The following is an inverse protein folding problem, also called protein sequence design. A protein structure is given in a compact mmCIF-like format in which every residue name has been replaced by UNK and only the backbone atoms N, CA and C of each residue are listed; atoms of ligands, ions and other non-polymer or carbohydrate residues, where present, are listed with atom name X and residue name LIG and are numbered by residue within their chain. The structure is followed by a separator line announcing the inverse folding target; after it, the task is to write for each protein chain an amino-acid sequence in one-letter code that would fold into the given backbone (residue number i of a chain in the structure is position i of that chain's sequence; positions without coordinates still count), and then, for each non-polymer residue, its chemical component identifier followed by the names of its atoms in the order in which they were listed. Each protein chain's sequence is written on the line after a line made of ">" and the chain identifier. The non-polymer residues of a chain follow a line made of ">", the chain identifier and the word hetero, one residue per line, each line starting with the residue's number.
data_IF_785781539260
#
_entry.id   IF_785781539260
#
_cell.length_a   1.000
_cell.length_b   1.000
_cell.length_c   1.000
_cell.angle_alpha   90.00
_cell.angle_beta   90.00
_cell.angle_gamma   90.00
#
_symmetry.space_group_name_H-M   'P 1'
#
loop_
_entity.id
_entity.type
_entity.pdbx_description
1 polymer ?
#
# COMPACT_ATOMS: atom_id res chain seq x y z
N UNK A 1 6.65 -47.55 31.54
CA UNK A 1 5.70 -46.30 31.46
C UNK A 1 6.47 -44.81 30.96
N UNK A 2 6.49 -44.85 30.31
CA UNK A 2 7.08 -43.23 29.30
C UNK A 2 5.82 -42.35 30.02
N UNK A 3 6.22 -41.55 30.98
CA UNK A 3 5.00 -40.12 30.64
C UNK A 3 5.55 -39.08 30.06
N UNK A 4 4.63 -39.17 28.89
CA UNK A 4 4.04 -38.64 28.07
C UNK A 4 3.76 -36.58 29.00
N UNK A 5 4.80 -36.16 28.89
CA UNK A 5 4.82 -34.80 29.91
C UNK A 5 3.61 -33.83 29.00
N UNK A 6 2.30 -33.52 29.28
CA UNK A 6 1.33 -33.28 28.74
C UNK A 6 2.39 -31.26 28.52
N UNK A 7 2.63 -30.95 27.23
CA UNK A 7 3.07 -29.67 27.41
C UNK A 7 2.28 -28.49 27.73
N UNK A 8 3.69 -27.79 28.15
CA UNK A 8 3.08 -26.82 29.54
C UNK A 8 1.97 -25.85 28.75
N UNK A 9 1.10 -25.65 28.96
CA UNK A 9 -0.15 -24.84 28.70
C UNK A 9 0.18 -23.03 29.14
N UNK A 10 0.70 -22.16 28.25
CA UNK A 10 1.08 -20.98 28.60
C UNK A 10 -0.12 -20.19 28.13
N UNK A 11 -0.53 -19.11 29.02
CA UNK A 11 -1.62 -18.61 28.97
C UNK A 11 -1.41 -16.93 29.46
N UNK A 12 -1.79 -15.74 28.68
CA UNK A 12 -1.85 -14.07 29.10
C UNK A 12 -3.16 -14.13 28.98
N UNK A 13 -3.89 -12.94 30.34
CA UNK A 13 -4.54 -12.54 30.63
C UNK A 13 -4.31 -10.82 30.97
N UNK A 14 -5.61 -9.93 30.54
CA UNK A 14 -5.59 -8.59 30.81
C UNK A 14 -6.12 -8.73 31.80
N UNK A 15 -5.23 -7.78 32.76
CA UNK A 15 -5.89 -7.56 34.39
C UNK A 15 -6.80 -5.77 34.11
N UNK A 16 -8.04 -6.06 34.64
CA UNK A 16 -8.75 -4.57 34.78
C UNK A 16 -9.34 -4.43 36.03
N UNK A 17 -9.25 -3.38 36.73
CA UNK A 17 -9.45 -3.11 37.70
C UNK A 17 -11.36 -3.03 38.02
N UNK A 18 -11.70 -3.08 39.40
CA UNK A 18 -13.16 -3.21 39.52
C UNK A 18 -13.46 -2.76 41.27
N UNK A 19 -14.57 -2.15 41.75
CA UNK A 19 -15.21 -1.80 42.84
C UNK A 19 -16.37 -2.52 43.31
N UNK A 20 -17.09 -3.48 42.25
CA UNK A 20 -17.67 -4.19 42.13
C UNK A 20 -18.39 -5.45 40.54
N UNK A 21 -17.88 -6.26 41.25
CA UNK A 21 -17.79 -7.34 40.45
C UNK A 21 -18.99 -7.36 39.55
N UNK A 22 -20.21 -7.65 40.45
CA UNK A 22 -21.47 -7.73 39.83
C UNK A 22 -22.10 -7.15 39.12
N UNK A 23 -21.77 -5.57 38.97
CA UNK A 23 -21.62 -4.98 37.77
C UNK A 23 -21.17 -4.88 36.55
N UNK A 24 -20.08 -5.40 36.59
CA UNK A 24 -19.43 -5.74 35.77
C UNK A 24 -19.78 -7.26 34.54
N UNK A 25 -20.35 -7.96 35.61
CA UNK A 25 -21.07 -9.31 34.86
C UNK A 25 -21.91 -9.27 33.72
N UNK A 26 -22.64 -8.76 33.74
CA UNK A 26 -23.94 -8.56 33.02
C UNK A 26 -23.29 -7.87 31.42
N UNK A 27 -22.30 -6.63 31.98
CA UNK A 27 -21.81 -5.56 30.99
C UNK A 27 -20.51 -6.58 29.84
N UNK A 28 -19.74 -7.40 30.66
CA UNK A 28 -18.91 -8.29 29.70
C UNK A 28 -19.86 -9.44 29.03
N UNK A 29 -20.72 -9.99 29.63
CA UNK A 29 -21.41 -11.37 29.25
C UNK A 29 -22.58 -10.78 28.08
N UNK A 30 -23.56 -9.54 28.35
CA UNK A 30 -24.47 -9.50 27.75
C UNK A 30 -24.12 -8.51 26.57
N UNK A 31 -23.38 -7.25 27.11
CA UNK A 31 -23.52 -6.39 25.93
C UNK A 31 -22.28 -6.88 25.30
N UNK A 32 -21.22 -7.16 26.07
CA UNK A 32 -19.97 -7.58 25.19
C UNK A 32 -20.27 -9.26 24.74
N UNK A 33 -21.07 -9.99 25.10
CA UNK A 33 -21.10 -11.02 24.37
C UNK A 33 -20.29 -12.12 24.86
N UNK A 34 -18.94 -11.68 25.41
CA UNK A 34 -17.70 -12.30 26.02
C UNK A 34 -18.73 -13.87 27.28
N UNK A 35 -17.68 -14.84 27.24
CA UNK A 35 -17.72 -15.78 27.59
C UNK A 35 -17.58 -15.61 29.40
N UNK A 36 -17.80 -16.10 30.21
CA UNK A 36 -17.04 -15.79 31.52
C UNK A 36 -16.57 -17.38 31.69
N UNK A 37 -15.09 -17.19 31.94
CA UNK A 37 -14.61 -18.66 32.25
C UNK A 37 -14.26 -19.37 33.72
N UNK A 38 -14.23 -18.26 34.67
CA UNK A 38 -13.99 -18.46 35.91
C UNK A 38 -14.76 -17.15 36.90
N UNK A 39 -15.11 -17.61 38.11
CA UNK A 39 -15.70 -16.44 38.97
C UNK A 39 -14.72 -17.31 40.42
N UNK A 40 -14.07 -15.85 41.53
CA UNK A 40 -13.40 -16.57 42.26
C UNK A 40 -13.69 -15.38 43.59
N UNK A 41 -13.87 -15.82 44.99
CA UNK A 41 -14.66 -16.91 46.01
C UNK A 41 -16.15 -16.70 44.68
N UNK A 42 -16.67 -18.18 45.19
CA UNK A 42 -18.17 -18.62 44.70
C UNK A 42 -19.20 -17.55 45.48
N UNK A 43 -18.48 -17.35 46.95
CA UNK A 43 -19.55 -16.52 48.05
C UNK A 43 -19.36 -15.17 48.13
N UNK A 44 -18.35 -14.89 47.80
CA UNK A 44 -18.01 -13.12 48.03
C UNK A 44 -17.01 -12.56 46.49
N UNK A 45 -17.55 -12.67 45.32
CA UNK A 45 -16.80 -12.44 44.33
C UNK A 45 -16.05 -11.01 44.20
N UNK A 46 -14.24 -11.62 43.95
CA UNK A 46 -13.30 -11.03 43.80
C UNK A 46 -12.78 -10.85 42.49
N UNK A 47 -12.60 -11.60 41.78
CA UNK A 47 -11.95 -11.85 40.37
C UNK A 47 -13.28 -12.86 39.32
N UNK A 48 -13.38 -11.99 38.17
CA UNK A 48 -14.31 -13.05 37.11
C UNK A 48 -13.21 -12.69 36.10
N UNK A 49 -12.69 -14.46 35.06
CA UNK A 49 -12.43 -14.06 34.07
C UNK A 49 -13.13 -14.44 32.89
N UNK A 50 -12.69 -13.93 31.69
CA UNK A 50 -13.83 -13.56 30.35
C UNK A 50 -12.74 -13.85 29.39
N UNK A 51 -13.72 -14.54 28.34
CA UNK A 51 -13.02 -14.97 26.99
C UNK A 51 -13.41 -14.32 26.30
N UNK A 52 -13.01 -14.19 24.73
CA UNK A 52 -13.90 -13.44 23.74
C UNK A 52 -13.60 -13.11 23.27
N UNK A 53 -13.70 -12.65 21.53
CA UNK A 53 -13.06 -11.95 20.60
C UNK A 53 -11.17 -11.65 20.65
N UNK A 54 -10.91 -12.92 20.80
CA UNK A 54 -9.52 -13.41 21.06
C UNK A 54 -8.79 -12.13 21.89
N UNK A 55 -9.31 -12.07 23.22
CA UNK A 55 -9.29 -11.62 24.49
C UNK A 55 -9.44 -12.79 25.69
N UNK A 56 -8.65 -12.78 26.62
CA UNK A 56 -8.90 -12.85 27.78
C UNK A 56 -8.57 -12.29 29.01
N UNK A 57 -9.76 -11.79 29.33
CA UNK A 57 -9.98 -10.51 30.50
C UNK A 57 -9.97 -10.65 31.65
N UNK A 58 -9.27 -10.15 32.92
CA UNK A 58 -9.75 -10.72 34.32
C UNK A 58 -9.53 -9.59 34.97
N UNK A 59 -11.20 -9.48 35.67
CA UNK A 59 -11.57 -8.50 36.08
C UNK A 59 -11.82 -8.33 37.62
N UNK A 60 -10.32 -7.99 38.40
CA UNK A 60 -10.29 -8.03 39.84
C UNK A 60 -10.43 -6.78 40.96
N UNK A 61 -11.26 -6.92 42.02
CA UNK A 61 -11.47 -6.40 43.02
C UNK A 61 -10.20 -5.86 43.20
N UNK A 62 -10.10 -4.36 43.71
CA UNK A 62 -8.64 -3.53 44.26
C UNK A 62 -7.25 -3.89 43.34
N UNK A 63 -7.28 -4.62 41.91
CA UNK A 63 -6.31 -4.34 41.36
C UNK A 63 -5.59 -3.14 41.06
N UNK A 64 -4.46 -3.00 41.46
CA UNK A 64 -3.64 -1.57 41.54
C UNK A 64 -3.82 -0.76 39.79
N UNK A 65 -3.86 -1.48 39.13
CA UNK A 65 -4.25 -0.97 37.79
C UNK A 65 -5.28 0.27 37.38
N UNK A 66 -5.04 1.03 36.48
CA UNK A 66 -6.12 2.17 36.27
C UNK A 66 -7.12 1.31 35.20
N UNK A 67 -8.33 1.94 35.08
CA UNK A 67 -9.19 1.30 33.97
C UNK A 67 -8.58 1.42 32.78
N UNK A 68 -8.17 0.11 32.05
CA UNK A 68 -7.96 0.15 30.37
C UNK A 68 -8.75 1.00 29.58
N UNK A 69 -8.50 0.36 28.04
CA UNK A 69 -9.13 1.08 26.88
C UNK A 69 -9.18 -0.06 25.87
N UNK A 70 -10.33 -0.90 25.38
CA UNK A 70 -10.65 -2.08 24.62
C UNK A 70 -10.75 -1.44 23.66
N UNK A 71 -10.61 -1.52 22.10
CA UNK A 71 -11.32 -1.52 21.10
C UNK A 71 -11.23 -2.85 20.62
N UNK A 72 -13.14 -3.13 19.94
CA UNK A 72 -13.74 -4.57 19.68
C UNK A 72 -13.74 -3.67 18.36
N UNK A 73 -13.35 -4.83 16.76
CA UNK A 73 -13.01 -4.58 15.63
C UNK A 73 -14.07 -5.78 15.21
N UNK A 74 -15.15 -5.12 14.59
CA UNK A 74 -16.70 -6.29 13.75
C UNK A 74 -16.88 -5.82 13.00
N UNK A 75 -17.24 -6.60 12.07
CA UNK A 75 -17.71 -6.52 10.41
C UNK A 75 -19.26 -5.83 10.59
N UNK A 76 -20.33 -5.76 11.52
CA UNK A 76 -21.47 -5.09 11.54
C UNK A 76 -21.67 -4.41 13.39
N UNK A 77 -20.73 -3.22 13.32
CA UNK A 77 -20.74 -2.51 14.57
C UNK A 77 -22.37 -1.99 15.16
N UNK A 78 -23.22 -2.02 14.11
CA UNK A 78 -24.62 -1.46 14.16
C UNK A 78 -25.37 -2.25 15.10
N UNK A 79 -24.94 -3.90 14.93
CA UNK A 79 -25.77 -5.22 15.47
C UNK A 79 -24.64 -5.38 17.00
N UNK A 80 -23.56 -4.81 16.64
CA UNK A 80 -22.87 -4.95 18.18
C UNK A 80 -23.27 -4.25 19.46
N UNK A 81 -23.02 -4.27 20.69
CA UNK A 81 -23.74 -3.43 21.58
C UNK A 81 -24.80 -2.56 21.84
N UNK A 82 -26.24 -2.84 20.73
CA UNK A 82 -27.06 -2.26 20.43
C UNK A 82 -26.52 -0.69 19.79
N UNK A 83 -25.68 -1.19 18.76
CA UNK A 83 -25.07 0.01 17.68
C UNK A 83 -24.30 1.01 18.31
N UNK A 84 -23.90 1.17 19.60
CA UNK A 84 -23.11 1.90 20.24
C UNK A 84 -21.50 1.82 19.99
N UNK A 85 -20.89 2.94 19.85
CA UNK A 85 -19.57 3.29 18.91
C UNK A 85 -18.64 3.59 20.51
N UNK A 86 -19.12 3.46 21.13
CA UNK A 86 -17.97 4.23 22.63
C UNK A 86 -18.91 4.17 24.06
N UNK A 87 -18.75 2.87 24.76
CA UNK A 87 -19.03 2.61 26.53
C UNK A 87 -17.82 2.73 27.28
N UNK A 88 -18.56 3.00 28.23
CA UNK A 88 -17.51 3.02 29.48
C UNK A 88 -18.55 1.43 30.22
N UNK A 89 -17.31 0.58 30.54
CA UNK A 89 -18.03 -0.65 31.52
C UNK A 89 -18.34 0.16 32.82
N UNK A 90 -18.78 -0.53 33.86
CA UNK A 90 -19.16 -0.68 35.24
C UNK A 90 -17.45 -0.41 35.95
N UNK A 91 -16.53 -1.01 35.38
CA UNK A 91 -15.28 -0.73 36.23
C UNK A 91 -14.77 0.74 35.87
N UNK A 92 -15.25 1.18 34.79
CA UNK A 92 -14.39 2.80 34.14
C UNK A 92 -13.95 2.11 32.87
N UNK A 93 -13.44 0.95 32.34
CA UNK A 93 -12.78 0.46 31.56
C UNK A 93 -13.34 1.13 30.09
N UNK A 94 -12.71 1.64 28.96
CA UNK A 94 -13.31 2.05 28.04
C UNK A 94 -13.76 1.33 26.89
N UNK A 95 -15.01 1.00 26.00
CA UNK A 95 -14.65 0.51 25.16
C UNK A 95 -15.23 0.78 24.10
N UNK A 96 -14.75 0.90 22.49
CA UNK A 96 -14.35 1.23 21.34
C UNK A 96 -14.73 0.41 20.73
N UNK A 97 -16.43 0.63 19.86
CA UNK A 97 -16.27 -0.74 18.63
C UNK A 97 -16.10 0.25 17.73
N UNK A 98 -15.83 -0.19 16.94
CA UNK A 98 -15.02 0.06 14.99
C UNK A 98 -15.22 -0.94 14.39
N UNK A 99 -15.15 -0.73 12.79
CA UNK A 99 -15.24 -1.33 11.75
C UNK A 99 -13.99 -2.25 11.61
N UNK A 100 -13.95 -3.71 11.63
CA UNK A 100 -12.85 -4.49 11.81
C UNK A 100 -11.82 -4.37 10.04
N UNK A 101 -13.10 -3.98 9.17
CA UNK A 101 -12.33 -3.60 8.07
C UNK A 101 -12.78 -2.10 7.37
N UNK A 102 -12.20 -1.04 7.97
CA UNK A 102 -13.00 0.09 7.46
C UNK A 102 -12.48 0.09 6.23
N UNK A 103 -13.74 0.84 5.23
CA UNK A 103 -13.73 1.26 4.22
C UNK A 103 -12.71 2.28 3.79
N UNK A 104 -12.09 1.60 2.62
CA UNK A 104 -10.49 3.04 2.21
C UNK A 104 -11.32 4.35 1.90
N UNK A 105 -10.80 4.97 2.32
CA UNK A 105 -10.69 6.22 2.23
C UNK A 105 -9.96 6.76 0.82
N UNK A 106 -9.89 7.28 0.02
CA UNK A 106 -9.82 8.30 -1.29
C UNK A 106 -9.63 9.98 -0.58
N UNK A 107 -8.49 10.51 -0.41
CA UNK A 107 -7.90 11.60 -0.23
C UNK A 107 -8.28 12.51 -1.68
N UNK A 108 -9.14 13.67 -1.26
CA UNK A 108 -9.01 14.15 -2.54
C UNK A 108 -8.00 14.90 -3.00
N UNK A 109 -7.12 14.74 -4.69
CA UNK A 109 -6.39 15.18 -4.98
C UNK A 109 -5.86 16.98 -4.86
N UNK A 110 -5.02 17.14 -4.35
CA UNK A 110 -4.55 18.73 -4.41
C UNK A 110 -3.56 19.10 -5.91
N UNK A 111 -4.10 19.25 -6.71
CA UNK A 111 -3.32 19.56 -7.99
C UNK A 111 -2.10 20.39 -7.76
N UNK A 112 -0.89 19.87 -7.86
CA UNK A 112 0.88 20.85 -7.95
C UNK A 112 1.37 20.60 -8.74
N UNK A 113 1.84 21.45 -9.21
CA UNK A 113 3.20 20.88 -10.27
C UNK A 113 4.45 21.30 -9.12
N UNK A 114 5.46 20.09 -9.21
CA UNK A 114 5.87 19.60 -8.57
C UNK A 114 7.47 19.14 -9.30
N UNK A 115 8.31 19.27 -8.82
CA UNK A 115 9.66 18.79 -9.30
C UNK A 115 10.56 18.11 -8.70
N UNK A 116 11.09 17.21 -8.64
CA UNK A 116 12.13 16.54 -7.97
C UNK A 116 13.19 15.84 -8.20
N UNK A 117 14.23 16.80 -8.28
CA UNK A 117 15.33 16.26 -8.71
C UNK A 117 16.41 15.64 -7.53
N UNK A 118 16.74 14.20 -8.25
CA UNK A 118 18.01 13.91 -7.73
C UNK A 118 19.59 14.27 -7.26
N UNK A 119 20.01 15.55 -7.93
CA UNK A 119 20.84 16.35 -7.44
C UNK A 119 20.91 17.34 -6.43
N UNK A 120 19.41 17.35 -6.17
CA UNK A 120 19.24 18.16 -4.77
C UNK A 120 19.44 17.32 -3.76
N UNK A 121 19.87 16.08 -3.74
CA UNK A 121 20.09 15.28 -2.04
C UNK A 121 19.50 15.23 -1.72
N UNK A 122 17.99 15.25 -1.79
CA UNK A 122 17.02 14.68 -0.90
C UNK A 122 17.07 13.12 -0.18
N UNK A 123 16.84 13.63 1.17
CA UNK A 123 17.66 12.42 2.64
C UNK A 123 16.99 11.03 1.69
N UNK A 124 18.08 10.05 1.73
CA UNK A 124 17.10 8.63 1.91
C UNK A 124 17.27 8.16 3.15
N UNK A 125 15.21 7.48 3.19
CA UNK A 125 15.03 7.16 4.51
C UNK A 125 15.00 5.89 4.34
N UNK A 126 16.06 5.04 5.59
CA UNK A 126 16.02 3.73 5.92
C UNK A 126 14.82 3.33 6.30
N UNK A 127 13.89 2.28 5.77
CA UNK A 127 12.76 1.69 6.17
C UNK A 127 12.93 0.03 6.03
N UNK A 128 11.83 -0.55 6.10
CA UNK A 128 11.93 -1.57 6.63
C UNK A 128 13.22 -2.57 5.50
N UNK A 129 13.49 -3.71 6.47
CA UNK A 129 14.28 -4.40 6.08
C UNK A 129 15.30 -4.22 5.20
N UNK A 130 16.11 -2.82 5.63
CA UNK A 130 17.44 -1.87 4.88
C UNK A 130 17.31 -1.66 3.59
N UNK A 131 15.92 -1.36 3.60
CA UNK A 131 15.52 -0.81 1.93
C UNK A 131 15.90 0.68 2.07
N UNK A 132 16.24 1.68 1.09
CA UNK A 132 16.09 2.88 1.38
C UNK A 132 15.05 3.67 0.38
N UNK A 133 14.50 4.44 0.87
CA UNK A 133 13.28 4.93 0.32
C UNK A 133 13.82 6.55 0.11
N UNK A 134 13.18 7.19 -1.11
CA UNK A 134 13.36 8.52 -1.51
C UNK A 134 11.83 9.09 -2.24
N UNK A 135 11.10 9.86 -1.40
CA UNK A 135 9.87 10.11 -2.09
C UNK A 135 10.19 11.09 -3.27
N UNK A 136 9.23 10.86 -4.12
CA UNK A 136 9.13 11.76 -5.42
C UNK A 136 8.12 12.55 -5.43
N UNK A 137 7.16 12.51 -4.46
CA UNK A 137 6.18 13.49 -4.69
C UNK A 137 6.18 14.10 -3.02
N UNK A 138 6.44 14.59 -2.28
CA UNK A 138 7.18 15.06 -1.27
C UNK A 138 5.51 15.10 -0.25
N UNK A 139 4.24 16.47 -1.11
CA UNK A 139 3.34 16.76 -0.58
C UNK A 139 1.79 15.79 -0.79
N UNK A 140 2.45 14.81 -1.48
CA UNK A 140 1.69 13.35 -1.93
C UNK A 140 0.80 14.15 -2.52
N UNK A 141 -0.22 14.84 -3.41
CA UNK A 141 -0.72 15.95 -3.91
C UNK A 141 -1.99 15.74 -2.91
N UNK A 142 -1.90 16.40 -1.61
CA UNK A 142 -2.67 16.04 -0.69
C UNK A 142 -2.92 14.20 -0.04
N UNK A 143 -2.18 13.76 0.02
CA UNK A 143 -2.48 12.24 0.32
C UNK A 143 -3.02 11.33 -0.86
N UNK A 144 -3.16 11.70 -2.14
CA UNK A 144 -3.77 10.89 -3.12
C UNK A 144 -2.88 10.00 -3.36
N UNK A 145 -1.38 10.44 -3.42
CA UNK A 145 -0.66 9.36 -4.04
C UNK A 145 0.79 9.51 -3.19
N UNK A 146 1.73 7.96 -2.89
CA UNK A 146 2.66 8.08 -3.01
C UNK A 146 3.31 7.63 -4.00
N UNK A 147 5.06 8.20 -4.52
CA UNK A 147 5.38 7.55 -5.27
C UNK A 147 6.95 7.20 -4.90
N UNK A 148 7.72 6.24 -4.63
CA UNK A 148 8.97 6.37 -4.11
C UNK A 148 9.67 5.40 -5.37
N UNK A 149 11.20 6.57 -5.00
CA UNK A 149 11.99 5.44 -5.16
C UNK A 149 12.54 4.78 -4.46
N UNK A 150 12.82 3.54 -4.80
CA UNK A 150 12.86 2.45 -3.77
C UNK A 150 14.27 1.77 -3.88
N UNK A 151 15.25 1.72 -3.05
CA UNK A 151 16.87 1.05 -3.81
C UNK A 151 17.10 0.08 -2.26
N UNK A 152 17.57 -1.60 -3.15
CA UNK A 152 18.12 -2.03 -1.93
C UNK A 152 19.40 -2.58 -2.53
N UNK A 153 20.84 -2.09 -1.25
CA UNK A 153 21.91 -1.95 -1.56
C UNK A 153 22.71 -3.08 -1.65
N UNK A 154 22.40 -3.97 -0.89
CA UNK A 154 23.01 -5.54 -0.65
C UNK A 154 21.66 -6.45 -1.06
N UNK A 155 21.85 -7.26 -2.10
CA UNK A 155 20.97 -8.28 -2.91
C UNK A 155 21.18 -9.46 -1.96
N UNK A 156 20.72 -10.27 -2.43
CA UNK A 156 19.95 -11.96 -1.61
C UNK A 156 18.51 -12.08 -1.24
N UNK A 157 18.29 -12.86 -0.32
CA UNK A 157 17.18 -13.45 0.45
C UNK A 157 16.27 -12.14 1.06
N UNK A 158 15.12 -11.75 0.75
CA UNK A 158 14.78 -10.60 1.43
C UNK A 158 13.56 -11.40 2.58
N UNK A 159 13.84 -11.10 3.81
CA UNK A 159 13.08 -11.59 4.99
C UNK A 159 11.46 -11.17 4.92
N UNK A 160 11.14 -10.89 4.09
CA UNK A 160 9.48 -10.44 3.76
C UNK A 160 8.65 -11.71 4.06
N UNK A 161 7.34 -11.05 4.55
CA UNK A 161 6.39 -12.41 5.03
C UNK A 161 5.25 -12.08 3.86
N UNK A 162 4.35 -13.30 3.39
CA UNK A 162 2.91 -12.65 2.97
C UNK A 162 2.49 -11.99 3.39
N UNK A 163 1.97 -10.92 2.69
CA UNK A 163 1.05 -9.52 2.66
C UNK A 163 0.41 -9.30 1.91
N UNK A 164 -0.35 -8.34 2.59
CA UNK A 164 -1.01 -7.37 1.10
C UNK A 164 -1.69 -5.82 1.28
N UNK A 165 -1.94 -5.30 0.54
CA UNK A 165 -2.39 -3.97 0.93
C UNK A 165 -3.17 -3.77 0.56
N UNK A 166 -3.90 -2.76 1.35
CA UNK A 166 -5.29 -2.03 1.49
C UNK A 166 -5.44 -0.84 0.09
N UNK A 167 -5.01 -1.18 -0.73
CA UNK A 167 -5.15 0.41 -1.96
C UNK A 167 -6.03 0.26 -2.69
N UNK A 168 -6.29 1.20 -3.55
CA UNK A 168 -7.20 1.70 -4.65
C UNK A 168 -6.00 1.04 -5.64
N UNK A 169 -4.83 1.15 -6.21
CA UNK A 169 -4.02 1.21 -7.17
C UNK A 169 -2.58 0.49 -6.51
N UNK A 170 -1.40 -0.05 -7.39
CA UNK A 170 -0.24 -0.17 -6.34
C UNK A 170 0.34 -1.17 -8.02
N UNK A 171 1.74 -0.06 -8.18
CA UNK A 171 2.28 -0.57 -9.36
C UNK A 171 3.66 -0.68 -8.50
N UNK A 172 4.82 -1.53 -9.38
CA UNK A 172 6.31 -1.68 -8.70
C UNK A 172 6.48 -2.18 -10.08
N UNK A 173 7.55 -0.54 -10.94
CA UNK A 173 8.29 -0.87 -11.92
C UNK A 173 9.64 -0.81 -11.73
N UNK A 174 10.77 -1.95 -12.05
CA UNK A 174 11.89 -2.16 -11.94
C UNK A 174 12.98 -1.34 -13.01
N UNK A 175 13.81 -0.65 -12.53
CA UNK A 175 14.49 0.33 -13.02
C UNK A 175 16.06 0.16 -12.96
N UNK A 176 16.34 -0.87 -12.45
CA UNK A 176 17.54 -1.60 -11.90
C UNK A 176 17.89 -2.76 -11.66
N UNK A 177 18.38 -3.66 -12.06
CA UNK A 177 19.10 -5.26 -11.39
C UNK A 177 17.65 -5.46 -11.40
N UNK A 178 17.33 -6.87 -10.35
CA UNK A 178 16.53 -7.98 -10.86
C UNK A 178 15.34 -8.26 -9.07
N UNK A 179 14.39 -8.41 -8.99
CA UNK A 179 13.47 -8.81 -7.75
C UNK A 179 12.75 -10.30 -8.11
N UNK A 180 13.05 -11.16 -7.56
CA UNK A 180 12.08 -12.19 -8.08
C UNK A 180 10.94 -12.25 -6.43
N UNK A 181 9.53 -12.33 -7.02
CA UNK A 181 8.52 -12.23 -6.67
C UNK A 181 7.11 -13.15 -6.68
N UNK A 182 6.41 -13.55 -5.70
CA UNK A 182 5.76 -14.80 -5.61
C UNK A 182 3.91 -14.06 -5.06
N UNK A 183 2.87 -14.27 -6.26
CA UNK A 183 1.77 -14.11 -6.39
C UNK A 183 0.95 -14.94 -5.96
N UNK A 184 -0.58 -14.36 -5.21
CA UNK A 184 -1.54 -15.25 -5.24
C UNK A 184 -1.85 -15.78 -6.43
N UNK A 185 -2.38 -16.87 -6.93
CA UNK A 185 -3.43 -17.05 -8.15
C UNK A 185 -2.28 -16.91 -9.48
N UNK A 186 -1.07 -16.44 -9.43
CA UNK A 186 -0.08 -16.60 -10.47
C UNK A 186 1.19 -17.52 -10.74
N UNK A 187 1.06 -18.66 -10.40
CA UNK A 187 1.76 -19.82 -10.19
C UNK A 187 2.90 -19.33 -9.55
N UNK A 188 4.39 -20.18 -9.96
CA UNK A 188 5.12 -19.89 -9.42
C UNK A 188 5.73 -18.49 -9.72
N UNK A 189 6.89 -18.71 -8.62
CA UNK A 189 7.83 -17.48 -8.91
C UNK A 189 8.51 -16.56 -9.86
N UNK A 190 8.36 -15.42 -9.99
CA UNK A 190 8.80 -14.24 -11.34
C UNK A 190 9.62 -13.78 -10.98
N UNK A 191 10.67 -13.77 -12.12
CA UNK A 191 11.65 -12.38 -12.24
C UNK A 191 11.57 -10.99 -12.40
N UNK A 192 10.96 -10.04 -11.97
CA UNK A 192 11.24 -9.05 -12.27
C UNK A 192 12.32 -8.13 -12.65
N UNK A 193 12.76 -8.29 -14.23
CA UNK A 193 13.73 -7.32 -14.31
C UNK A 193 14.05 -6.01 -14.75
N UNK A 194 14.68 -5.01 -14.77
CA UNK A 194 14.79 -3.59 -15.70
C UNK A 194 14.06 -3.52 -16.50
N UNK A 195 12.92 -2.70 -16.51
CA UNK A 195 12.30 -2.30 -17.84
C UNK A 195 10.83 -2.74 -17.45
N UNK A 196 10.48 -3.71 -16.61
CA UNK A 196 9.70 -4.65 -16.54
C UNK A 196 8.76 -3.71 -15.32
N UNK A 197 7.20 -4.31 -15.49
CA UNK A 197 6.23 -4.08 -14.32
C UNK A 197 5.06 -5.25 -13.44
N UNK A 198 4.79 -5.03 -12.24
CA UNK A 198 3.69 -5.53 -11.86
C UNK A 198 2.67 -4.36 -11.54
N UNK A 199 1.55 -4.88 -11.71
CA UNK A 199 0.33 -4.27 -10.82
C UNK A 199 -0.21 -5.35 -10.12
N UNK A 200 -0.06 -4.74 -8.48
CA UNK A 200 -0.67 -5.74 -7.74
C UNK A 200 -1.85 -5.19 -7.14
N UNK A 201 -2.91 -5.54 -8.09
CA UNK A 201 -4.55 -5.21 -7.30
C UNK A 201 -4.95 -5.32 -5.89
N UNK A 202 -5.87 -4.46 -5.75
CA UNK A 202 -6.20 -4.21 -4.20
C UNK A 202 -6.35 -5.68 -3.45
N UNK A 203 -5.41 -6.25 -2.15
CA UNK A 203 -5.29 -7.17 -1.23
C UNK A 203 -5.15 -8.36 -1.64
N UNK A 204 -4.07 -8.30 -3.29
CA UNK A 204 -3.48 -9.28 -3.68
C UNK A 204 -2.33 -9.86 -2.81
N UNK A 205 -2.50 -11.39 -2.14
CA UNK A 205 -1.48 -11.54 -1.42
C UNK A 205 0.02 -11.94 -2.21
N UNK A 206 0.88 -11.91 -1.83
CA UNK A 206 2.57 -11.72 -2.30
C UNK A 206 3.68 -11.63 -1.43
N UNK A 207 4.34 -11.77 -1.60
CA UNK A 207 6.10 -11.80 -0.99
C UNK A 207 7.23 -12.06 -1.93
N UNK A 208 7.80 -11.08 -1.84
CA UNK A 208 9.30 -10.90 -2.21
C UNK A 208 10.38 -11.72 -1.72
N UNK A 209 11.05 -12.53 -2.77
CA UNK A 209 11.63 -13.43 -1.92
C UNK A 209 13.09 -13.52 -2.26
N UNK A 210 13.78 -12.83 -3.33
CA UNK A 210 15.55 -12.73 -3.30
C UNK A 210 15.59 -11.63 -4.69
N UNK A 211 16.43 -10.45 -4.13
CA UNK A 211 16.61 -9.36 -4.67
C UNK A 211 18.29 -9.16 -5.13
N UNK A 212 18.49 -8.83 -6.56
CA UNK A 212 19.78 -8.12 -6.93
C UNK A 212 20.05 -7.53 -5.98
N UNK A 213 21.63 -7.14 -5.52
CA UNK A 213 22.38 -6.50 -5.54
C UNK A 213 22.28 -4.83 -6.50
N UNK A 214 22.01 -3.70 -5.34
CA UNK A 214 21.77 -2.53 -5.74
C UNK A 214 20.26 -2.03 -6.55
N UNK A 215 19.30 -3.23 -6.55
CA UNK A 215 17.83 -3.54 -7.64
C UNK A 215 17.56 -1.89 -7.05
N UNK A 216 17.14 -1.52 -7.89
CA UNK A 216 16.27 -0.18 -7.77
C UNK A 216 14.82 -0.49 -8.38
N UNK A 217 13.76 0.43 -7.47
CA UNK A 217 12.05 0.14 -8.60
C UNK A 217 11.66 1.18 -8.10
N UNK A 218 10.83 1.93 -8.58
CA UNK A 218 9.54 2.61 -8.80
C UNK A 218 8.45 2.19 -8.16
N UNK A 219 7.79 2.37 -6.98
CA UNK A 219 6.52 2.38 -6.60
C UNK A 219 5.61 3.33 -6.44
N UNK A 220 4.34 2.82 -7.47
CA UNK A 220 3.06 4.06 -6.85
C UNK A 220 2.09 3.58 -6.11
N UNK A 221 1.89 3.94 -5.17
CA UNK A 221 0.37 3.53 -4.00
C UNK A 221 -0.25 4.66 -3.95
N UNK A 222 -1.76 4.31 -3.91
CA UNK A 222 -2.60 5.22 -3.96
C UNK A 222 -3.79 4.60 -2.88
N UNK A 223 -4.19 5.10 -1.82
CA UNK A 223 -3.27 6.34 -1.22
C UNK A 223 -2.01 6.08 -0.76
N UNK A 224 -1.53 7.53 -0.44
CA UNK A 224 -0.34 7.57 -0.28
C UNK A 224 0.00 6.80 1.49
N UNK A 225 -0.84 6.78 2.35
CA UNK A 225 -1.47 5.80 3.55
C UNK A 225 -2.18 4.78 3.17
N UNK A 226 -1.96 3.74 3.50
CA UNK A 226 -2.48 2.50 3.31
C UNK A 226 -1.97 1.33 4.03
N UNK A 227 -3.03 0.51 4.57
CA UNK A 227 -2.73 -0.54 5.22
C UNK A 227 -2.20 -1.88 4.77
N UNK A 228 -0.89 -2.42 4.96
CA UNK A 228 -0.32 -3.80 5.03
C UNK A 228 -0.71 -4.24 5.84
N UNK A 229 -1.60 -5.92 5.47
CA UNK A 229 -1.69 -6.86 6.07
C UNK A 229 -0.62 -8.01 6.40
N UNK A 230 -0.20 -8.69 7.34
CA UNK A 230 0.60 -9.58 7.25
C UNK A 230 -0.32 -11.52 7.24
N UNK A 231 -0.22 -11.88 6.00
CA UNK A 231 -1.08 -12.93 6.28
C UNK A 231 -0.31 -14.11 6.85
N UNK A 232 -0.49 -14.67 7.82
CA UNK A 232 0.08 -15.79 8.50
C UNK A 232 -0.25 -17.54 8.24
N UNK A 233 -1.36 -17.39 7.54
CA UNK A 233 -2.37 -18.82 7.22
C UNK A 233 -1.85 -18.94 5.77
N UNK A 234 -1.69 -17.99 4.46
CA UNK A 234 -1.83 -18.28 3.42
C UNK A 234 -0.49 -18.48 3.08
N UNK A 235 -0.35 -19.30 2.36
CA UNK A 235 1.25 -19.78 1.43
C UNK A 235 1.27 -19.67 0.35
N UNK A 236 2.38 -19.19 -0.04
CA UNK A 236 2.61 -18.82 -1.81
C UNK A 236 3.62 -20.01 -1.97
N UNK A 237 3.47 -20.16 -3.97
CA UNK A 237 2.40 -20.06 -4.84
C UNK A 237 1.08 -20.98 -3.69
N UNK A 238 -0.04 -20.09 -4.18
CA UNK A 238 -1.49 -21.34 -4.11
C UNK A 238 -1.35 -22.30 -5.07
N UNK A 239 -2.05 -23.37 -4.49
CA UNK A 239 -2.21 -24.45 -5.03
C UNK A 239 -3.39 -24.43 -6.57
N UNK A 240 -3.59 -23.32 -6.90
CA UNK A 240 -4.31 -22.77 -8.29
C UNK A 240 -3.25 -22.08 -9.13
N UNK A 241 -4.04 -21.89 -10.24
CA UNK A 241 -3.67 -20.68 -11.55
C UNK A 241 -4.85 -20.17 -11.77
N UNK A 242 -5.09 -19.15 -11.55
CA UNK A 242 -5.93 -18.42 -12.12
C UNK A 242 -5.67 -16.42 -11.99
N UNK A 243 -4.95 -16.94 -13.37
CA UNK A 243 -4.30 -15.33 -14.07
C UNK A 243 -5.07 -14.34 -14.46
N UNK A 244 -6.40 -14.95 -14.53
CA UNK A 244 -7.23 -14.10 -14.88
C UNK A 244 -8.30 -13.59 -13.82
N UNK A 245 -8.08 -14.23 -12.65
CA UNK A 245 -8.71 -13.57 -11.30
C UNK A 245 -8.73 -12.24 -11.21
N UNK A 246 -9.66 -11.25 -10.79
CA UNK A 246 -10.09 -9.96 -10.69
C UNK A 246 -10.23 -9.99 -8.73
N UNK A 247 -9.72 -8.20 -8.65
CA UNK A 247 -9.23 -7.96 -6.87
C UNK A 247 -10.26 -6.66 -6.92
N UNK A 248 -11.11 -6.75 -7.10
CA UNK A 248 -11.82 -5.03 -6.53
C UNK A 248 -12.05 -4.75 -8.08
N UNK A 249 -12.07 -5.26 -8.97
CA UNK A 249 -12.01 -4.71 -10.60
C UNK A 249 -10.55 -4.75 -11.39
N UNK A 250 -9.88 -5.21 -10.51
CA UNK A 250 -8.33 -5.06 -11.25
C UNK A 250 -8.16 -6.40 -11.51
N UNK A 251 -7.32 -6.60 -12.30
CA UNK A 251 -6.42 -8.26 -12.92
C UNK A 251 -4.99 -7.50 -12.55
N UNK A 252 -4.21 -8.71 -11.97
CA UNK A 252 -2.82 -8.80 -11.66
C UNK A 252 -2.15 -8.43 -13.60
N UNK A 253 -1.05 -7.54 -13.77
CA UNK A 253 -0.33 -7.70 -14.41
C UNK A 253 0.92 -7.81 -14.69
N UNK A 254 1.54 -8.69 -15.21
CA UNK A 254 2.86 -8.95 -15.25
C UNK A 254 3.71 -7.84 -17.27
N UNK A 255 4.05 -6.67 -17.01
CA UNK A 255 4.55 -6.61 -17.89
C UNK A 255 5.61 -6.37 -18.59
N UNK A 256 6.47 -7.25 -19.22
CA UNK A 256 7.99 -6.83 -19.81
C UNK A 256 8.15 -6.22 -20.98
N UNK A 257 9.90 -5.98 -20.40
CA UNK A 257 10.01 -4.96 -21.65
C UNK A 257 10.61 -5.49 -22.47
N UNK A 258 10.84 -6.83 -22.70
CA UNK A 258 11.68 -7.45 -23.38
C UNK A 258 10.62 -7.88 -24.69
N UNK A 259 10.76 -7.59 -25.72
CA UNK A 259 9.80 -7.98 -27.13
C UNK A 259 8.69 -6.97 -27.19
N UNK A 260 8.61 -5.79 -26.14
CA UNK A 260 7.54 -4.87 -26.26
C UNK A 260 6.98 -4.12 -27.54
N UNK A 261 5.87 -3.66 -28.40
CA UNK A 261 5.74 -2.64 -28.78
C UNK A 261 6.05 -1.58 -28.66
N UNK A 262 6.53 -0.31 -29.53
CA UNK A 262 6.79 1.19 -29.61
C UNK A 262 5.92 1.23 -30.54
N UNK A 263 4.89 2.44 -30.29
CA UNK A 263 4.12 3.28 -30.65
C UNK A 263 3.80 4.57 -30.84
N UNK A 264 3.41 5.56 -32.18
CA UNK A 264 3.51 6.51 -31.41
C UNK A 264 2.79 7.21 -29.99
N UNK A 265 3.24 8.35 -29.74
CA UNK A 265 2.75 8.66 -28.56
C UNK A 265 1.89 9.60 -28.61
N UNK A 266 0.97 10.14 -27.67
CA UNK A 266 0.46 11.12 -27.96
C UNK A 266 0.96 12.26 -27.74
N UNK A 267 1.92 12.73 -27.20
CA UNK A 267 2.86 14.34 -27.49
C UNK A 267 3.32 13.35 -28.45
N UNK A 268 3.50 14.91 -29.40
CA UNK A 268 4.82 14.83 -30.68
C UNK A 268 6.08 14.63 -30.44
N UNK A 269 7.06 13.85 -31.40
CA UNK A 269 8.78 13.90 -30.91
C UNK A 269 8.71 12.67 -30.15
N UNK A 270 7.29 11.66 -29.63
CA UNK A 270 7.75 10.60 -28.82
C UNK A 270 7.08 9.76 -29.21
N UNK A 271 7.77 8.68 -28.88
CA UNK A 271 7.63 6.74 -29.27
C UNK A 271 7.08 6.11 -27.44
N UNK A 272 5.92 5.76 -27.19
CA UNK A 272 5.52 5.10 -26.02
C UNK A 272 5.24 3.28 -26.38
N UNK A 273 5.48 2.70 -24.96
CA UNK A 273 5.25 1.07 -24.75
C UNK A 273 4.12 1.65 -23.98
N UNK A 274 2.84 0.96 -24.00
CA UNK A 274 1.71 0.12 -22.98
C UNK A 274 2.23 -0.71 -22.21
N UNK A 275 1.68 -0.62 -21.25
CA UNK A 275 1.82 -1.43 -19.99
C UNK A 275 0.58 -2.63 -20.05
N UNK A 276 0.01 -2.16 -20.27
CA UNK A 276 -1.81 -2.69 -20.45
C UNK A 276 -2.44 -2.29 -19.24
N UNK A 277 -1.59 -1.93 -18.25
CA UNK A 277 -2.34 -1.72 -16.73
C UNK A 277 -3.79 -1.14 -17.22
N UNK A 278 -4.09 -0.39 -17.99
CA UNK A 278 -5.31 0.82 -18.14
C UNK A 278 -6.20 -0.07 -18.76
N UNK A 279 -6.24 -1.09 -19.48
CA UNK A 279 -6.79 -2.25 -19.88
C UNK A 279 -7.06 -3.04 -18.81
N UNK A 280 -6.38 -3.42 -18.01
CA UNK A 280 -6.63 -4.60 -16.92
C UNK A 280 -7.11 -4.09 -15.44
N UNK A 281 -6.88 -2.75 -14.98
CA UNK A 281 -7.83 -2.04 -14.28
C UNK A 281 -8.65 -1.58 -14.50
N UNK A 282 -9.34 -1.76 -15.90
CA UNK A 282 -10.61 -0.88 -16.04
C UNK A 282 -10.45 1.01 -15.92
N UNK A 283 -9.50 1.31 -16.80
CA UNK A 283 -9.09 2.75 -16.49
C UNK A 283 -8.69 3.45 -15.01
N UNK A 284 -8.42 2.54 -13.93
CA UNK A 284 -7.93 3.18 -12.54
C UNK A 284 -6.79 3.70 -12.71
N UNK A 285 -5.89 3.47 -13.60
CA UNK A 285 -4.56 3.74 -13.92
C UNK A 285 -3.76 3.35 -15.33
N UNK A 286 -3.21 4.48 -15.73
CA UNK A 286 -2.43 4.98 -16.99
C UNK A 286 -1.17 4.52 -16.50
N UNK A 287 -0.53 3.22 -17.34
CA UNK A 287 1.19 3.32 -16.97
C UNK A 287 1.82 3.04 -18.38
N UNK A 288 2.58 3.79 -19.07
CA UNK A 288 3.45 3.91 -20.37
C UNK A 288 5.25 4.20 -20.11
N UNK A 289 5.63 3.67 -20.87
CA UNK A 289 7.26 4.08 -21.02
C UNK A 289 6.94 4.62 -22.40
N UNK A 290 7.72 5.86 -22.01
CA UNK A 290 8.17 7.05 -22.84
C UNK A 290 9.41 7.10 -23.54
N UNK A 291 9.87 7.31 -24.66
CA UNK A 291 11.26 7.21 -25.79
C UNK A 291 11.10 8.43 -26.50
N UNK A 292 12.00 9.21 -26.98
CA UNK A 292 12.54 9.87 -28.08
C UNK A 292 12.10 8.88 -29.45
N UNK A 293 10.82 9.74 -30.31
CA UNK A 293 10.33 8.95 -31.09
C UNK A 293 10.97 10.66 -32.22
N UNK A 294 9.94 10.39 -33.75
CA UNK A 294 10.31 11.27 -34.86
C UNK A 294 9.08 12.28 -34.97
N UNK A 295 9.99 13.46 -35.29
CA UNK A 295 9.12 15.22 -35.43
C UNK A 295 10.10 15.82 -34.42
N UNK A 296 9.14 17.15 -34.18
CA UNK A 296 9.34 18.06 -33.00
C UNK A 296 7.93 17.85 -32.15
N UNK A 297 8.62 18.40 -31.17
CA UNK A 297 8.12 18.31 -29.33
C UNK A 297 7.42 19.83 -29.59
N UNK A 298 5.41 19.50 -29.28
CA UNK A 298 4.84 20.67 -28.99
C UNK A 298 4.50 20.69 -27.54
N UNK A 299 3.63 21.81 -27.09
CA UNK A 299 2.67 22.03 -25.88
C UNK A 299 1.26 21.77 -25.80
N UNK A 300 1.62 21.23 -24.80
CA UNK A 300 0.07 20.10 -24.19
C UNK A 300 0.00 20.47 -22.94
N UNK A 301 -1.09 19.88 -22.65
CA UNK A 301 -2.09 19.62 -21.57
C UNK A 301 -2.81 18.83 -21.21
N UNK A 302 -3.57 18.49 -20.22
CA UNK A 302 -4.34 16.92 -19.74
C UNK A 302 -5.32 17.30 -18.97
N UNK A 303 -6.46 16.79 -18.92
CA UNK A 303 -7.43 16.64 -17.68
C UNK A 303 -7.15 15.49 -16.72
N UNK A 304 -6.29 14.78 -16.79
CA UNK A 304 -6.29 13.75 -15.69
C UNK A 304 -5.85 14.46 -14.17
N UNK A 305 -6.20 13.47 -13.27
CA UNK A 305 -5.88 14.02 -11.89
C UNK A 305 -4.26 14.35 -11.56
N UNK A 306 -4.04 13.00 -11.29
CA UNK A 306 -2.77 12.74 -11.40
C UNK A 306 -1.86 12.37 -12.12
N UNK A 307 -0.27 13.49 -12.81
CA UNK A 307 -0.09 13.02 -13.74
C UNK A 307 1.47 12.69 -13.23
N UNK A 308 1.93 11.28 -13.11
CA UNK A 308 3.54 11.86 -12.58
C UNK A 308 4.42 11.13 -13.58
N UNK A 309 5.20 12.07 -14.01
CA UNK A 309 6.68 11.17 -14.65
C UNK A 309 7.87 10.90 -13.80
N UNK A 310 8.61 9.84 -14.20
CA UNK A 310 9.95 9.89 -13.87
C UNK A 310 11.01 9.51 -14.73
N UNK A 311 12.19 9.89 -14.55
CA UNK A 311 13.16 10.22 -15.76
C UNK A 311 13.83 8.59 -15.56
N UNK A 312 13.82 7.86 -16.06
CA UNK A 312 14.46 6.50 -15.96
C UNK A 312 15.75 6.38 -17.13
N UNK A 313 16.11 7.18 -18.09
CA UNK A 313 17.56 7.24 -18.31
C UNK A 313 17.94 8.94 -19.44
N UNK A 314 18.90 8.65 -19.65
CA UNK A 314 18.89 10.13 -20.48
C UNK A 314 18.33 11.49 -19.81
N UNK A 315 18.07 12.47 -20.79
CA UNK A 315 18.02 13.69 -20.30
C UNK A 315 16.34 14.22 -20.82
N UNK A 316 16.39 15.37 -20.49
CA UNK A 316 14.90 16.08 -21.30
C UNK A 316 14.58 17.85 -20.47
N UNK A 317 14.48 18.47 -21.09
CA UNK A 317 13.47 19.91 -20.45
C UNK A 317 12.35 19.98 -20.29
N UNK A 318 11.91 19.93 -19.15
CA UNK A 318 10.73 20.51 -18.88
C UNK A 318 10.13 21.65 -19.17
N UNK A 319 9.43 22.35 -20.10
CA UNK A 319 8.77 23.92 -20.36
C UNK A 319 7.64 24.12 -19.02
N UNK A 320 7.10 24.49 -18.68
CA UNK A 320 5.98 24.89 -17.70
C UNK A 320 4.84 26.02 -17.71
N UNK A 321 4.17 26.71 -18.45
CA UNK A 321 3.51 28.03 -18.42
C UNK A 321 3.89 28.92 -17.34
N UNK A 322 4.32 29.97 -17.76
CA UNK A 322 5.40 30.68 -16.62
C UNK A 322 5.83 30.46 -15.24
N UNK A 323 6.67 29.25 -15.80
CA UNK A 323 8.04 28.45 -15.33
C UNK A 323 9.28 29.08 -16.04
N UNK A 324 10.41 28.55 -15.29
CA UNK A 324 11.50 28.76 -15.92
C UNK A 324 11.91 27.37 -15.92
N UNK A 325 12.35 26.70 -17.27
CA UNK A 325 12.67 25.37 -17.87
C UNK A 325 13.39 24.56 -16.56
N UNK A 326 13.05 23.39 -16.91
CA UNK A 326 13.88 22.67 -15.89
C UNK A 326 14.51 21.45 -16.68
N UNK A 327 16.09 21.20 -16.93
CA UNK A 327 16.60 20.59 -17.34
C UNK A 327 16.70 19.04 -16.27
N UNK A 328 15.89 18.11 -17.08
CA UNK A 328 16.12 16.74 -16.09
C UNK A 328 17.11 15.77 -16.24
N UNK A 329 17.29 14.57 -15.63
CA UNK A 329 18.10 13.85 -15.82
C UNK A 329 17.53 12.66 -14.70
N UNK A 330 18.27 11.27 -15.29
CA UNK A 330 18.03 10.15 -14.32
C UNK A 330 17.80 10.22 -13.38
N UNK A 331 16.66 9.68 -12.72
CA UNK A 331 16.34 9.94 -11.03
C UNK A 331 15.59 11.20 -10.78
N UNK A 332 15.50 12.08 -11.72
CA UNK A 332 14.00 13.03 -11.60
C UNK A 332 13.23 12.83 -11.91
N UNK A 333 12.42 13.47 -10.86
CA UNK A 333 10.89 13.12 -11.40
C UNK A 333 10.31 14.71 -11.40
N UNK A 334 8.69 14.42 -11.82
CA UNK A 334 7.72 15.72 -11.63
C UNK A 334 6.26 15.09 -11.93
N UNK A 335 5.21 16.06 -11.63
CA UNK A 335 4.00 15.76 -11.91
C UNK A 335 3.78 17.20 -12.60
N UNK A 336 2.76 16.92 -13.16
CA UNK A 336 2.00 17.97 -14.16
C UNK A 336 0.28 18.10 -13.29
N UNK A 337 -0.18 19.51 -12.65
CA UNK A 337 -1.50 19.23 -12.67
C UNK A 337 -2.66 19.70 -13.76
N UNK A 338 -3.74 19.28 -13.53
CA UNK A 338 -4.32 19.22 -15.13
C UNK A 338 -4.71 20.61 -15.57
N UNK A 339 -4.61 21.25 -16.34
CA UNK A 339 -4.83 22.11 -17.77
C UNK A 339 -3.99 23.09 -17.79
N UNK A 340 -2.63 22.56 -17.36
CA UNK A 340 -1.18 23.33 -17.17
C UNK A 340 -0.95 22.78 -18.60
N UNK A 341 -0.77 23.86 -19.24
CA UNK A 341 0.35 23.54 -20.29
C UNK A 341 2.55 23.65 -20.31
N UNK A 342 2.55 22.32 -20.72
CA UNK A 342 3.65 22.05 -20.84
C UNK A 342 4.44 21.62 -22.16
N UNK A 343 5.59 21.12 -22.19
CA UNK A 343 6.77 20.91 -23.22
C UNK A 343 8.00 20.09 -22.53
N UNK A 344 7.94 19.22 -23.21
CA UNK A 344 9.21 18.32 -23.31
C UNK A 344 9.85 18.41 -24.00
N UNK A 345 11.02 19.65 -23.98
CA UNK A 345 11.71 19.78 -25.30
C UNK A 345 13.23 19.08 -25.23
N UNK A 346 13.92 19.03 -26.17
CA UNK A 346 15.41 18.79 -26.24
C UNK A 346 15.42 17.24 -25.31
N UNK A 347 14.95 16.50 -26.10
CA UNK A 347 15.16 15.20 -25.33
C UNK A 347 16.47 14.71 -26.00
N UNK A 348 17.08 14.25 -24.59
CA UNK A 348 18.55 13.19 -25.61
C UNK A 348 18.01 11.76 -26.15
N UNK A 349 18.76 11.52 -26.93
CA UNK A 349 18.56 10.21 -27.66
C UNK A 349 18.59 8.72 -27.32
N UNK A 350 18.84 8.59 -26.21
CA UNK A 350 18.98 7.80 -24.87
C UNK A 350 17.53 8.47 -23.75
N UNK A 351 16.74 8.87 -23.82
CA UNK A 351 15.99 9.33 -22.96
C UNK A 351 14.86 8.24 -22.74
N UNK A 352 14.34 7.94 -21.73
CA UNK A 352 13.18 6.93 -21.54
C UNK A 352 12.91 7.75 -20.13
N UNK A 353 11.27 7.81 -20.10
CA UNK A 353 10.35 7.56 -19.18
C UNK A 353 9.38 7.07 -18.80
N UNK A 354 8.63 7.04 -17.37
CA UNK A 354 7.98 6.23 -16.70
C UNK A 354 6.50 7.10 -16.18
N UNK A 355 5.96 6.57 -17.09
CA UNK A 355 4.67 7.93 -17.40
C UNK A 355 3.42 7.22 -16.33
N UNK A 356 3.17 7.81 -15.17
CA UNK A 356 2.13 6.91 -14.19
C UNK A 356 1.02 8.02 -14.25
N UNK A 357 -0.62 8.01 -14.79
CA UNK A 357 -1.74 8.45 -14.89
C UNK A 357 -2.90 7.70 -13.93
N UNK A 358 -3.22 8.58 -13.24
CA UNK A 358 -4.77 8.24 -12.76
C UNK A 358 -5.80 9.75 -12.88
N UNK A 359 -7.22 9.46 -13.45
CA UNK A 359 -7.63 7.64 -14.42
C UNK A 359 -6.38 7.75 -15.31
N UNK A 360 -6.13 6.18 -15.85
CA UNK A 360 -5.67 5.66 -17.07
C UNK A 360 -5.96 6.30 -18.47
N UNK A 361 -7.47 7.08 -18.50
CA UNK A 361 -7.84 7.28 -19.44
C UNK A 361 -8.28 9.02 -19.46
N UNK A 362 -7.66 9.35 -20.41
CA UNK A 362 -7.78 11.05 -19.94
C UNK A 362 -7.78 11.90 -21.70
N UNK A 363 -7.85 12.81 -21.77
CA UNK A 363 -7.76 14.08 -23.00
C UNK A 363 -6.30 14.54 -22.84
N UNK A 364 -5.66 14.56 -23.95
CA UNK A 364 -4.18 15.61 -24.12
C UNK A 364 -4.77 16.41 -25.16
N UNK A 365 -4.61 18.08 -24.87
CA UNK A 365 -5.01 19.49 -25.59
C UNK A 365 -3.33 19.58 -26.56
N UNK A 366 -3.13 19.57 -27.61
CA UNK A 366 -1.83 20.23 -28.58
C UNK A 366 -2.09 21.81 -28.35
N UNK A 367 -0.97 22.51 -27.89
CA UNK A 367 -1.25 24.26 -28.38
C UNK A 367 -0.65 24.64 -27.49
#
# INVERSE_FOLDING_TARGET
>A
MTKTSEPSRTQAEFRLPTQEIRNDIPFYTKVLGMQMDMIYPADDPRVAVFSGHGLRLRIEKDAPEGPGALRILTDDPESFADGQRVLVAPNGTRIEIEERNPPLVMPETVHSFVVRRLKDQAPWIIGRAGMHYRDLVPDRLGGSIIASHIRIPDGGPVPDMVHFHKVGFQLIFCIHGWVDVVYEDQGEKMRLNAGDCFIQPPEIRHRVLEASDNVQVIEIGVPAEHVTEIDHDMQLPTPHFRPEREWQGQRFVYNQAKDAEWVPFRLPGYICRDTTIAENTKGVAGVQVVRKGQGDTEWASHDTDIHFTFVMDGAVTLEGEGREPYRLEQGDAFVIPPGMCTRLSAPSDDIELLEVTLPGTFNTTLG
#
